data_IF_661123063001
#
_entry.id   IF_661123063001
#
_cell.length_a   1.000
_cell.length_b   1.000
_cell.length_c   1.000
_cell.angle_alpha   90.00
_cell.angle_beta   90.00
_cell.angle_gamma   90.00
#
_symmetry.space_group_name_H-M   'P 1'
#
loop_
_entity.id
_entity.type
_entity.pdbx_description
1 polymer ?
#
# COMPACT_ATOMS: atom_id res chain seq x y z
N UNK A 1 -14.27 -0.30 -22.30
CA UNK A 1 -14.50 0.38 -21.37
C UNK A 1 -12.86 0.54 -20.70
N UNK A 2 -11.80 0.89 -20.34
CA UNK A 2 -10.81 0.85 -19.76
C UNK A 2 -11.51 0.92 -18.43
N UNK A 3 -11.26 -0.47 -17.42
CA UNK A 3 -11.32 -0.42 -16.47
C UNK A 3 -10.66 0.29 -15.87
N UNK A 4 -11.04 1.42 -15.09
CA UNK A 4 -10.00 2.35 -14.02
C UNK A 4 -10.19 1.50 -12.53
N UNK A 5 -9.53 0.22 -12.88
CA UNK A 5 -8.54 -0.81 -11.84
C UNK A 5 -7.31 0.00 -11.51
N UNK A 6 -8.08 1.35 -10.98
CA UNK A 6 -6.46 1.96 -10.30
C UNK A 6 -5.82 1.02 -9.09
N UNK A 7 -5.38 -0.37 -9.87
CA UNK A 7 -4.61 -1.32 -8.93
C UNK A 7 -3.70 -0.83 -7.75
N UNK A 8 -2.99 -1.86 -7.49
CA UNK A 8 -2.05 -1.71 -6.17
C UNK A 8 -0.59 -0.98 -7.02
N UNK A 9 -0.32 -0.82 -8.23
CA UNK A 9 0.05 0.08 -8.86
C UNK A 9 0.80 1.55 -7.40
N UNK A 10 -0.32 2.18 -7.33
CA UNK A 10 -0.02 3.51 -6.55
C UNK A 10 0.86 3.31 -5.55
N UNK A 11 -0.18 1.89 -4.46
CA UNK A 11 0.65 1.54 -3.37
C UNK A 11 2.14 1.26 -4.04
N UNK A 12 2.56 0.43 -4.54
CA UNK A 12 3.74 -0.10 -5.00
C UNK A 12 4.89 1.02 -5.66
N UNK A 13 4.66 1.35 -6.69
CA UNK A 13 5.06 3.22 -7.02
C UNK A 13 5.36 3.77 -5.48
N UNK A 14 4.52 4.15 -4.40
CA UNK A 14 4.77 5.18 -3.12
C UNK A 14 5.96 4.25 -2.35
N UNK A 15 6.89 3.32 -3.07
CA UNK A 15 7.79 2.26 -1.66
C UNK A 15 6.81 1.54 -1.06
N UNK A 16 5.64 1.25 -0.88
CA UNK A 16 4.58 0.53 -0.55
C UNK A 16 4.56 -1.29 -1.09
N UNK A 17 3.86 -2.12 -0.07
CA UNK A 17 3.65 -3.21 -0.65
C UNK A 17 2.10 -4.07 -0.13
N UNK A 18 1.29 -4.43 -1.46
CA UNK A 18 0.35 -4.58 -0.70
C UNK A 18 0.31 -6.59 -0.04
N UNK A 19 -0.57 -6.15 1.28
CA UNK A 19 -0.58 -7.44 1.86
C UNK A 19 -2.23 -7.24 2.40
N UNK A 20 -2.61 -9.07 2.45
CA UNK A 20 -3.56 -9.04 2.82
C UNK A 20 -3.74 -9.57 4.44
N UNK A 21 -4.72 -8.80 4.84
CA UNK A 21 -4.70 -8.73 6.56
C UNK A 21 -4.31 -7.81 7.47
N UNK A 22 -3.33 -7.69 7.37
CA UNK A 22 -2.53 -6.82 8.02
C UNK A 22 -1.26 -6.30 7.78
N UNK A 23 -0.77 -5.09 8.16
CA UNK A 23 0.77 -4.89 7.66
C UNK A 23 1.94 -5.98 8.69
N UNK A 24 3.11 -6.01 8.22
CA UNK A 24 3.98 -6.52 8.84
C UNK A 24 4.97 -5.10 10.10
N UNK A 25 5.61 -5.94 11.24
CA UNK A 25 6.01 -4.56 12.32
C UNK A 25 7.03 -4.21 11.46
N UNK A 26 7.23 -2.68 11.62
CA UNK A 26 7.94 -1.67 10.84
C UNK A 26 7.29 -1.49 10.12
N UNK A 27 6.34 -1.81 8.92
CA UNK A 27 5.47 -1.28 8.27
C UNK A 27 3.79 -0.10 8.96
N UNK A 28 3.80 0.71 8.66
CA UNK A 28 2.27 1.24 8.49
C UNK A 28 1.51 1.48 7.70
N UNK A 29 -0.08 1.40 7.78
CA UNK A 29 -1.15 0.88 6.89
C UNK A 29 -1.43 2.32 6.54
N UNK A 30 -1.15 2.96 4.74
CA UNK A 30 -1.41 4.00 4.58
C UNK A 30 -2.35 4.25 3.55
N UNK A 31 -2.70 2.87 2.93
CA UNK A 31 -4.11 2.99 1.99
C UNK A 31 -4.68 1.78 2.05
N UNK A 32 -5.40 1.61 1.39
CA UNK A 32 -6.20 -0.04 0.96
C UNK A 32 -5.80 0.05 -0.79
N UNK A 33 -5.39 -0.93 -1.02
CA UNK A 33 -5.42 -1.84 -2.38
C UNK A 33 -6.47 -2.19 -2.85
N UNK A 34 -7.27 -2.73 -1.96
CA UNK A 34 -8.43 -3.13 -2.19
C UNK A 34 -8.96 -3.59 -0.92
N UNK A 35 -10.20 -2.33 -0.72
CA UNK A 35 -10.82 -2.34 0.57
C UNK A 35 -11.59 -3.70 0.79
N UNK A 36 -11.93 -4.13 1.65
CA UNK A 36 -11.57 -3.58 3.21
C UNK A 36 -10.11 -4.70 3.43
N UNK A 37 -9.82 -5.31 2.43
CA UNK A 37 -8.90 -7.02 2.88
C UNK A 37 -7.51 -7.10 2.27
N UNK A 38 -7.47 -6.11 1.39
CA UNK A 38 -5.94 -6.00 0.84
C UNK A 38 -5.43 -4.50 1.12
N UNK A 39 -4.59 -4.15 2.23
CA UNK A 39 -3.78 -3.40 2.94
C UNK A 39 -2.39 -2.68 2.09
N UNK A 40 -2.33 -1.31 1.98
CA UNK A 40 -1.14 -0.84 1.55
C UNK A 40 -0.02 -0.43 2.43
N UNK A 41 0.57 -1.03 3.21
CA UNK A 41 1.65 -0.86 3.52
C UNK A 41 3.13 -0.36 3.32
N UNK A 42 3.24 0.66 3.75
CA UNK A 42 4.62 1.25 3.91
C UNK A 42 5.78 1.09 4.97
N UNK A 43 6.75 1.03 4.93
CA UNK A 43 7.73 0.83 5.37
C UNK A 43 8.33 2.62 6.37
N UNK A 44 8.24 2.02 7.42
CA UNK A 44 8.63 3.27 8.77
C UNK A 44 10.05 4.45 8.42
N UNK A 45 11.03 3.06 7.57
CA UNK A 45 12.31 3.79 7.22
C UNK A 45 12.54 4.41 6.32
N UNK A 46 11.51 4.36 5.13
CA UNK A 46 11.35 5.33 3.80
C UNK A 46 10.47 6.26 3.58
N UNK A 47 10.28 7.16 5.27
CA UNK A 47 8.97 7.99 5.30
C UNK A 47 10.02 9.31 6.09
N UNK A 48 11.75 8.99 5.60
CA UNK A 48 12.70 10.23 5.38
C UNK A 48 12.60 11.13 4.13
N UNK A 49 11.95 12.31 4.03
CA UNK A 49 11.84 13.28 2.46
C UNK A 49 10.65 13.00 1.75
N UNK A 50 9.84 13.92 2.07
CA UNK A 50 9.55 15.17 1.13
C UNK A 50 9.47 16.02 2.51
#
# INVERSE_FOLDING_TARGET
CPGDAHGPDSCNHGGGLCRVGACVSGEYLAQFCFEPIILCCKNLSLATTE
#
